data_IF_767827243952
#
_entry.id   IF_767827243952
#
_cell.length_a   1.000
_cell.length_b   1.000
_cell.length_c   1.000
_cell.angle_alpha   90.00
_cell.angle_beta   90.00
_cell.angle_gamma   90.00
#
_symmetry.space_group_name_H-M   'P 1'
#
loop_
_entity.id
_entity.type
_entity.pdbx_description
1 polymer ?
#
# COMPACT_ATOMS: atom_id res chain seq x y z
N UNK A 1 -3.82 -8.12 -6.00
CA UNK A 1 -2.19 -7.67 -5.31
C UNK A 1 -2.41 -7.01 -4.31
N UNK A 2 -1.98 -7.78 -2.62
CA UNK A 2 -1.76 -6.28 -1.96
C UNK A 2 -1.11 -5.27 -2.03
N UNK A 3 -1.10 -4.43 -1.04
CA UNK A 3 0.13 -3.25 -0.68
C UNK A 3 0.92 -3.20 -0.40
N UNK A 4 1.34 -4.45 0.25
CA UNK A 4 2.37 -5.27 0.73
C UNK A 4 3.43 -5.42 0.13
N UNK A 5 2.61 -6.86 -0.81
CA UNK A 5 3.62 -7.14 -1.82
C UNK A 5 3.85 -6.06 -2.85
N UNK A 6 3.15 -5.32 -2.98
CA UNK A 6 3.21 -4.15 -4.09
C UNK A 6 4.73 -3.59 -3.88
N UNK A 7 4.57 -2.86 -2.32
CA UNK A 7 6.05 -2.54 -1.80
C UNK A 7 7.32 -3.75 -1.78
N UNK A 8 7.12 -5.05 -1.69
CA UNK A 8 8.01 -5.61 -1.58
C UNK A 8 8.74 -5.73 -2.91
N UNK A 9 8.36 -5.45 -4.14
CA UNK A 9 9.07 -5.31 -5.22
C UNK A 9 9.67 -4.00 -5.37
N UNK A 10 9.42 -3.17 -4.56
CA UNK A 10 10.21 -1.88 -4.73
C UNK A 10 11.38 -1.76 -3.57
N UNK A 11 11.37 -2.69 -2.48
CA UNK A 11 12.11 -2.33 -1.28
C UNK A 11 13.54 -3.14 -1.60
N UNK A 12 14.31 -2.07 -0.76
CA UNK A 12 15.86 -2.55 -0.66
C UNK A 12 16.23 -3.83 -0.29
N UNK A 13 16.77 -4.74 -0.43
CA UNK A 13 17.23 -6.36 -0.46
C UNK A 13 16.98 -5.86 1.05
N UNK A 14 17.75 -4.92 2.41
CA UNK A 14 17.57 -5.23 3.46
C UNK A 14 16.22 -4.62 4.12
N UNK A 15 15.42 -4.13 3.61
CA UNK A 15 14.40 -3.59 3.97
C UNK A 15 12.94 -4.46 3.70
N UNK A 16 13.00 -4.87 2.55
CA UNK A 16 12.26 -6.17 1.79
C UNK A 16 11.98 -7.32 3.08
N UNK A 17 12.38 -7.31 4.23
CA UNK A 17 12.12 -8.43 5.00
C UNK A 17 11.04 -7.83 6.52
N UNK A 18 10.99 -6.44 6.37
CA UNK A 18 11.00 -5.74 7.33
C UNK A 18 9.50 -4.96 6.85
N UNK A 19 8.57 -5.19 6.01
CA UNK A 19 7.40 -4.31 5.79
C UNK A 19 6.39 -5.04 6.63
N UNK A 20 5.59 -4.74 7.68
CA UNK A 20 4.87 -4.69 8.41
C UNK A 20 3.62 -5.54 7.69
N UNK A 21 3.16 -6.46 7.55
CA UNK A 21 1.83 -6.76 7.18
C UNK A 21 0.44 -6.28 8.45
N UNK A 22 -0.17 -5.66 7.79
CA UNK A 22 -1.64 -5.47 8.15
C UNK A 22 -1.92 -6.29 8.90
N UNK A 23 -1.86 -7.44 9.57
CA UNK A 23 -2.43 -8.28 9.94
C UNK A 23 -1.60 -8.19 11.69
N UNK A 24 -0.86 -7.37 11.69
CA UNK A 24 0.08 -7.31 12.70
C UNK A 24 -0.97 -5.35 13.52
N UNK A 25 -1.33 -4.80 12.11
CA UNK A 25 -2.03 -3.73 12.90
C UNK A 25 -3.60 -3.92 13.30
N UNK A 26 -4.41 -5.08 12.80
CA UNK A 26 -5.47 -5.45 12.57
C UNK A 26 -5.83 -6.79 12.77
N UNK A 27 -4.99 -7.55 13.07
CA UNK A 27 -5.51 -8.87 13.04
C UNK A 27 -5.62 -9.82 14.22
N UNK A 28 -6.10 -11.00 14.59
CA UNK A 28 -6.10 -11.84 15.72
C UNK A 28 -4.91 -11.38 16.33
N UNK A 29 -5.95 -10.88 18.12
CA UNK A 29 -4.59 -10.83 18.89
C UNK A 29 -4.40 -9.32 18.78
N UNK A 30 -4.10 -8.52 17.86
CA UNK A 30 -4.30 -7.25 18.50
C UNK A 30 -4.89 -7.03 19.58
N UNK A 31 -4.96 -5.91 20.03
CA UNK A 31 -5.91 -5.19 20.80
C UNK A 31 -5.83 -3.15 20.79
N UNK A 32 -6.80 -2.87 20.25
CA UNK A 32 -6.87 -1.19 19.69
C UNK A 32 -6.94 -0.37 21.27
N UNK A 33 -7.39 -0.69 22.28
CA UNK A 33 -7.72 -0.30 23.41
C UNK A 33 -7.06 -0.73 24.80
N UNK A 34 -6.80 -0.47 25.64
CA UNK A 34 -5.87 -0.65 26.98
C UNK A 34 -7.22 -0.88 27.81
N UNK A 35 -7.11 -2.17 28.55
CA UNK A 35 -7.67 -3.01 29.53
C UNK A 35 -9.02 -3.28 29.12
N UNK A 36 -10.39 -3.33 29.34
CA UNK A 36 -11.84 -3.45 28.98
C UNK A 36 -12.47 -1.71 29.16
N UNK A 37 -13.59 -2.07 28.14
CA UNK A 37 -13.73 -1.02 27.78
C UNK A 37 -15.36 -1.15 28.76
N UNK A 38 -15.88 -0.05 29.75
CA UNK A 38 -16.67 -0.14 30.59
C UNK A 38 -17.85 1.07 30.63
N UNK A 39 -18.85 0.58 31.40
CA UNK A 39 -20.14 1.55 31.22
C UNK A 39 -20.52 1.52 32.55
N UNK A 40 -20.15 3.15 33.57
CA UNK A 40 -20.19 3.05 34.97
C UNK A 40 -21.42 4.50 34.75
N UNK A 41 -22.42 4.64 35.81
CA UNK A 41 -23.11 5.61 36.39
C UNK A 41 -22.42 6.30 37.49
N UNK A 42 -22.16 7.47 37.34
CA UNK A 42 -22.17 9.19 38.42
C UNK A 42 -23.27 9.38 38.66
N UNK A 43 -23.58 10.10 39.86
CA UNK A 43 -24.13 11.44 40.43
C UNK A 43 -23.06 12.48 40.66
N UNK A 44 -23.84 13.43 39.86
CA UNK A 44 -22.97 14.94 40.03
C UNK A 44 -23.01 15.53 41.47
N UNK A 45 -24.36 15.20 42.19
CA UNK A 45 -24.24 15.56 43.55
C UNK A 45 -23.59 14.71 44.48
N UNK A 46 -22.78 15.72 45.35
CA UNK A 46 -21.86 14.92 46.65
C UNK A 46 -22.78 15.15 47.76
N UNK A 47 -22.59 13.87 48.46
CA UNK A 47 -23.17 13.57 49.62
C UNK A 47 -24.35 13.54 49.84
N UNK A 48 -25.15 12.53 49.17
CA UNK A 48 -26.55 12.16 49.37
C UNK A 48 -27.23 11.69 48.26
N UNK A 49 -26.24 11.15 47.12
CA UNK A 49 -26.67 10.64 46.11
C UNK A 49 -27.63 9.46 45.90
N UNK A 50 -28.57 9.23 45.28
CA UNK A 50 -29.10 7.38 45.36
C UNK A 50 -27.90 6.54 45.49
N UNK A 51 -27.85 5.62 46.47
CA UNK A 51 -27.13 4.13 46.39
C UNK A 51 -27.68 3.43 45.65
N UNK A 52 -27.28 2.90 44.38
CA UNK A 52 -27.49 1.49 43.72
C UNK A 52 -26.03 0.68 43.36
N UNK A 53 -26.69 -0.32 42.54
CA UNK A 53 -25.20 -1.30 42.73
C UNK A 53 -24.32 -0.91 41.47
N UNK A 54 -24.62 0.17 40.46
CA UNK A 54 -24.36 0.90 39.36
C UNK A 54 -23.63 2.00 39.28
N UNK A 55 -24.01 3.18 40.60
CA UNK A 55 -23.46 4.62 41.17
C UNK A 55 -22.23 4.44 41.41
N UNK A 56 -20.78 5.09 40.78
CA UNK A 56 -19.88 5.35 41.02
C UNK A 56 -19.57 6.35 42.06
N UNK A 57 -18.84 5.92 42.97
CA UNK A 57 -18.13 7.28 44.36
C UNK A 57 -17.09 7.90 43.96
N UNK A 58 -16.17 7.44 42.62
CA UNK A 58 -15.05 8.08 42.21
C UNK A 58 -15.62 9.08 41.24
N UNK A 59 -14.57 10.00 41.20
CA UNK A 59 -14.64 11.16 39.46
C UNK A 59 -14.72 9.98 38.46
N UNK A 60 -15.66 10.63 37.52
CA UNK A 60 -15.65 10.02 36.68
C UNK A 60 -14.60 9.89 35.87
N UNK A 61 -14.37 8.62 34.87
CA UNK A 61 -12.73 8.30 34.56
C UNK A 61 -12.90 9.18 32.92
N UNK A 62 -11.19 9.39 32.54
CA UNK A 62 -11.31 9.89 31.60
C UNK A 62 -11.36 8.57 31.05
N UNK A 63 -11.72 8.96 29.42
CA UNK A 63 -11.65 8.09 28.17
C UNK A 63 -11.29 8.89 27.38
N UNK A 64 -10.61 8.10 26.23
CA UNK A 64 -10.14 8.73 24.76
C UNK A 64 -11.60 8.64 23.97
N UNK A 65 -12.07 7.80 24.48
CA UNK A 65 -13.23 7.74 23.56
C UNK A 65 -14.36 7.79 24.22
N UNK A 66 -15.45 8.40 24.25
CA UNK A 66 -16.86 8.60 25.24
C UNK A 66 -17.91 8.62 24.26
N UNK A 67 -18.71 7.80 25.24
CA UNK A 67 -20.34 8.49 25.30
C UNK A 67 -21.25 8.86 26.83
N UNK A 68 -22.04 9.22 26.75
CA UNK A 68 -22.55 9.74 28.10
C UNK A 68 -24.04 9.81 28.08
N UNK A 69 -24.95 9.86 28.60
CA UNK A 69 -26.18 10.34 29.02
C UNK A 69 -26.99 10.87 30.08
N UNK A 70 -27.53 11.97 30.21
CA UNK A 70 -27.27 12.68 31.49
C UNK A 70 -29.29 12.19 31.78
N UNK A 71 -29.89 12.17 33.12
CA UNK A 71 -30.88 11.76 33.60
C UNK A 71 -31.10 12.83 35.14
N UNK A 72 -32.33 13.18 35.08
CA UNK A 72 -32.38 13.95 36.28
C UNK A 72 -33.90 13.23 36.92
N UNK A 73 -33.47 12.25 38.12
CA UNK A 73 -34.49 11.94 39.25
C UNK A 73 -35.49 13.09 39.83
N UNK A 74 -36.20 13.35 39.86
CA UNK A 74 -37.15 13.77 41.06
C UNK A 74 -37.28 13.25 42.18
N UNK A 75 -36.91 12.79 43.23
CA UNK A 75 -36.95 12.58 44.81
C UNK A 75 -38.60 12.70 45.24
N UNK A 76 -39.53 12.50 45.02
CA UNK A 76 -40.74 13.30 45.76
C UNK A 76 -40.42 12.99 47.43
N UNK A 77 -40.05 12.14 47.95
CA UNK A 77 -39.81 12.13 49.65
C UNK A 77 -38.90 12.88 49.84
N UNK A 78 -38.06 13.54 49.06
CA UNK A 78 -36.82 14.32 50.00
C UNK A 78 -37.13 16.29 49.28
N UNK A 79 -38.06 16.01 47.99
CA UNK A 79 -38.33 17.37 47.55
C UNK A 79 -37.35 18.10 46.75
N UNK A 80 -36.47 16.96 46.39
CA UNK A 80 -35.04 17.29 45.83
C UNK A 80 -34.76 16.55 44.76
N UNK A 81 -34.22 17.30 43.40
CA UNK A 81 -34.40 16.74 42.25
C UNK A 81 -32.15 16.19 42.28
N UNK A 82 -31.99 14.88 41.96
CA UNK A 82 -30.64 14.38 41.61
C UNK A 82 -30.39 14.15 40.16
N UNK A 83 -29.11 14.78 39.74
CA UNK A 83 -28.66 14.59 38.01
C UNK A 83 -27.99 13.32 38.04
N UNK A 84 -28.21 12.44 37.52
CA UNK A 84 -27.22 11.19 37.30
C UNK A 84 -26.76 11.63 36.23
N UNK A 85 -25.12 11.07 35.81
CA UNK A 85 -24.58 11.11 34.07
C UNK A 85 -23.78 9.55 33.95
N UNK A 86 -24.61 8.35 33.02
CA UNK A 86 -23.63 7.21 32.79
C UNK A 86 -22.67 7.57 31.46
N UNK A 87 -21.35 7.33 31.71
CA UNK A 87 -20.52 7.15 31.11
C UNK A 87 -19.77 5.81 30.52
N UNK A 88 -19.79 5.45 29.23
CA UNK A 88 -19.42 4.56 28.08
C UNK A 88 -18.37 4.82 27.53
N UNK A 89 -17.01 4.38 27.75
CA UNK A 89 -15.72 4.62 27.19
C UNK A 89 -14.93 3.35 27.49
N UNK A 90 -13.50 3.70 26.72
CA UNK A 90 -12.42 3.43 26.45
C UNK A 90 -11.13 4.03 26.26
N UNK A 91 -10.16 3.93 26.93
CA UNK A 91 -9.11 4.23 26.75
C UNK A 91 -8.12 3.39 25.39
N UNK A 92 -7.15 4.36 24.50
CA UNK A 92 -7.18 3.77 23.04
C UNK A 92 -5.66 3.05 23.89
N UNK A 93 -4.85 2.02 23.01
CA UNK A 93 -3.92 1.85 22.89
C UNK A 93 -2.55 2.93 22.45
N UNK A 94 -2.85 3.95 23.13
CA UNK A 94 -1.32 4.93 22.42
C UNK A 94 -0.29 4.02 22.29
N UNK A 95 -0.16 3.39 22.31
CA UNK A 95 1.72 2.71 22.10
C UNK A 95 1.50 1.98 20.56
N UNK A 96 0.36 1.52 20.53
CA UNK A 96 0.48 1.22 18.37
C UNK A 96 0.79 2.58 17.81
N UNK A 97 0.51 3.68 18.15
CA UNK A 97 1.13 5.27 17.75
C UNK A 97 2.32 5.27 17.53
N UNK A 98 3.07 4.53 19.08
CA UNK A 98 4.66 5.34 18.74
C UNK A 98 5.33 4.76 17.82
N UNK A 99 6.71 5.90 17.59
CA UNK A 99 7.52 4.91 16.44
C UNK A 99 8.29 3.52 16.80
N UNK A 100 8.22 2.89 15.68
CA UNK A 100 8.55 1.05 16.19
C UNK A 100 7.41 0.46 15.86
N UNK A 101 5.95 0.95 16.70
CA UNK A 101 4.80 0.49 16.42
C UNK A 101 4.48 -0.23 14.95
N UNK A 102 3.86 -1.35 15.12
CA UNK A 102 3.02 -2.18 14.12
C UNK A 102 2.27 -1.01 13.15
N UNK A 103 1.32 -0.46 13.51
CA UNK A 103 0.53 0.56 13.10
C UNK A 103 1.79 2.34 12.32
N UNK A 104 2.68 2.36 13.18
CA UNK A 104 3.62 3.35 12.68
C UNK A 104 4.33 3.16 11.49
N UNK A 105 4.77 1.84 11.32
CA UNK A 105 5.70 0.84 10.60
C UNK A 105 4.85 0.79 9.29
N UNK A 106 3.12 0.44 9.45
CA UNK A 106 2.82 0.10 8.44
C UNK A 106 2.75 1.14 7.80
N UNK A 107 2.40 2.42 8.25
CA UNK A 107 1.69 3.86 7.77
C UNK A 107 3.29 4.70 6.90
N UNK A 108 4.27 4.53 7.60
CA UNK A 108 5.22 5.18 7.25
C UNK A 108 6.38 4.35 6.62
N UNK A 109 7.00 2.79 6.51
CA UNK A 109 8.13 2.60 6.04
C UNK A 109 7.40 2.25 4.52
N UNK A 110 6.40 2.62 4.02
CA UNK A 110 6.30 2.75 2.87
C UNK A 110 6.41 3.96 1.60
N UNK A 111 7.03 4.82 3.15
CA UNK A 111 7.67 5.93 2.38
C UNK A 111 9.16 5.58 2.04
N UNK A 112 9.92 4.87 3.41
CA UNK A 112 11.29 4.30 3.01
C UNK A 112 11.61 3.26 2.14
N UNK A 113 10.37 2.68 1.32
CA UNK A 113 10.72 1.97 0.17
C UNK A 113 11.04 3.14 -1.09
N UNK A 114 9.38 3.80 -1.22
CA UNK A 114 9.37 4.50 -2.50
C UNK A 114 10.43 5.60 -2.57
N UNK A 115 10.58 6.30 -1.53
CA UNK A 115 10.85 7.42 -1.78
C UNK A 115 12.59 7.83 -2.51
N UNK A 116 13.17 6.75 -1.71
CA UNK A 116 14.83 6.30 -2.42
C UNK A 116 14.39 6.18 -4.28
N UNK A 117 13.28 5.63 -4.53
CA UNK A 117 13.00 5.26 -5.95
C UNK A 117 12.72 6.44 -6.79
N UNK A 118 11.51 6.90 -6.16
CA UNK A 118 10.76 8.52 -7.27
C UNK A 118 11.71 9.88 -6.41
N UNK A 119 12.89 10.31 -5.50
CA UNK A 119 13.51 11.00 -5.58
C UNK A 119 14.80 10.35 -5.53
N UNK A 120 15.66 12.06 -5.61
CA UNK A 120 16.84 11.72 -5.83
C UNK A 120 17.89 11.48 -4.41
N UNK A 121 18.55 9.98 -4.80
CA UNK A 121 19.14 9.40 -6.35
C UNK A 121 18.23 8.89 -7.00
N UNK A 122 16.94 8.49 -6.78
CA UNK A 122 15.67 8.04 -7.72
C UNK A 122 16.14 6.67 -8.09
N UNK A 123 16.69 5.66 -6.60
CA UNK A 123 17.52 4.33 -6.96
C UNK A 123 17.45 3.99 -5.86
N UNK A 124 17.56 2.53 -5.42
CA UNK A 124 17.74 1.46 -4.73
C UNK A 124 18.63 0.23 -5.10
N UNK A 125 19.26 -0.71 -3.86
CA UNK A 125 19.50 -1.52 -4.63
C UNK A 125 19.08 -3.02 -5.19
N UNK A 126 18.02 -3.08 -5.26
CA UNK A 126 16.98 -3.68 -5.97
C UNK A 126 16.06 -2.39 -7.04
N UNK A 127 15.95 -1.40 -7.37
CA UNK A 127 15.21 -0.94 -8.66
C UNK A 127 15.75 0.34 -8.55
N UNK A 128 16.15 0.78 -9.83
CA UNK A 128 16.55 1.94 -10.03
C UNK A 128 16.13 2.09 -11.78
N UNK A 129 15.60 2.92 -12.16
CA UNK A 129 14.76 3.85 -13.07
C UNK A 129 16.20 4.31 -13.96
N UNK A 130 17.48 4.78 -13.67
CA UNK A 130 18.16 5.25 -14.36
C UNK A 130 18.80 3.90 -15.08
N UNK A 131 19.00 3.06 -14.72
CA UNK A 131 19.45 1.64 -15.11
C UNK A 131 18.68 1.42 -16.47
N UNK A 132 17.66 1.56 -16.42
CA UNK A 132 16.52 1.63 -18.44
C UNK A 132 17.00 2.10 -19.27
N UNK A 133 17.54 3.97 -19.03
CA UNK A 133 18.63 4.83 -19.79
C UNK A 133 19.75 4.14 -20.73
N UNK A 134 20.46 3.97 -19.47
CA UNK A 134 21.77 3.36 -19.79
C UNK A 134 21.63 2.22 -20.69
N UNK A 135 20.49 1.17 -20.44
CA UNK A 135 20.48 -0.30 -21.28
C UNK A 135 19.87 -0.05 -22.72
N UNK A 136 18.52 1.67 -22.38
CA UNK A 136 18.36 1.85 -24.03
C UNK A 136 19.66 2.50 -24.53
N UNK A 137 20.34 3.43 -24.60
CA UNK A 137 21.49 3.85 -25.06
C UNK A 137 22.26 3.42 -25.52
N UNK A 138 22.61 2.02 -24.36
CA UNK A 138 23.53 0.76 -25.29
C UNK A 138 22.81 -0.04 -26.50
N UNK A 139 21.58 -0.05 -26.31
CA UNK A 139 20.84 -0.61 -27.29
C UNK A 139 20.77 0.41 -28.74
N UNK A 140 20.53 1.70 -28.41
CA UNK A 140 20.45 2.15 -29.38
C UNK A 140 22.36 2.30 -30.42
N UNK A 141 23.04 2.23 -29.23
CA UNK A 141 24.36 2.16 -29.89
C UNK A 141 25.06 0.72 -30.51
N UNK A 142 24.36 0.24 -30.34
CA UNK A 142 24.64 -0.94 -30.96
C UNK A 142 23.88 -1.02 -32.63
N UNK A 143 22.46 -0.37 -32.17
CA UNK A 143 21.61 -0.08 -33.67
C UNK A 143 22.61 0.77 -34.71
N UNK A 144 23.18 1.65 -34.30
CA UNK A 144 24.10 2.92 -34.69
C UNK A 144 25.52 1.89 -35.38
N UNK A 145 26.08 0.65 -34.44
CA UNK A 145 27.18 0.44 -34.77
C UNK A 145 26.92 -0.67 -36.51
N UNK A 146 25.41 -1.77 -35.45
CA UNK A 146 24.99 -2.51 -36.69
C UNK A 146 25.22 -1.62 -38.33
N UNK A 147 24.12 -1.13 -38.26
CA UNK A 147 24.01 0.12 -39.88
C UNK A 147 25.17 0.67 -39.96
N UNK A 148 25.97 1.59 -39.42
CA UNK A 148 26.90 2.00 -39.90
C UNK A 148 28.30 1.50 -40.54
N UNK A 149 28.48 0.23 -39.15
CA UNK A 149 29.55 -1.16 -40.43
C UNK A 149 28.78 -1.74 -41.08
N UNK A 150 27.47 -1.93 -41.54
CA UNK A 150 26.96 -2.95 -42.73
C UNK A 150 26.99 -1.68 -43.66
N UNK A 151 26.58 -0.54 -43.48
CA UNK A 151 26.92 0.60 -44.77
C UNK A 151 28.76 0.60 -45.49
N UNK A 152 29.42 1.11 -44.19
CA UNK A 152 30.65 0.62 -44.40
C UNK A 152 31.53 -0.27 -45.21
N UNK A 153 30.72 -1.47 -44.98
CA UNK A 153 31.53 -2.93 -45.70
C UNK A 153 30.83 -2.82 -47.03
N UNK A 154 29.41 -2.71 -47.25
CA UNK A 154 28.98 -2.56 -48.55
C UNK A 154 29.71 -1.25 -49.32
N UNK A 155 30.02 -0.14 -48.75
CA UNK A 155 30.58 0.84 -49.73
C UNK A 155 32.35 0.17 -50.22
N UNK A 156 32.90 -0.93 -48.80
CA UNK A 156 34.12 -1.00 -49.65
C UNK A 156 33.28 -2.22 -50.72
N UNK A 157 32.76 -2.84 -50.50
CA UNK A 157 32.51 -4.04 -51.66
C UNK A 157 32.12 -3.25 -52.94
N UNK A 158 31.12 -2.51 -53.00
CA UNK A 158 30.82 -1.81 -53.82
C UNK A 158 31.94 -1.03 -54.86
N UNK A 159 33.32 -0.86 -54.55
CA UNK A 159 34.21 -0.01 -54.99
C UNK A 159 34.88 -1.41 -55.56
N UNK A 160 35.09 -2.09 -54.46
CA UNK A 160 36.52 -3.19 -55.09
C UNK A 160 35.88 -4.16 -56.95
N UNK A 161 36.88 -3.79 -57.83
CA UNK A 161 36.39 -4.66 -58.92
C UNK A 161 35.18 -3.96 -59.77
N UNK A 162 35.03 -2.41 -59.48
CA UNK A 162 34.32 -2.01 -60.14
C UNK A 162 35.08 -1.06 -62.02
N UNK A 163 34.29 -1.06 -62.56
CA UNK A 163 35.54 -0.02 -63.54
C UNK A 163 35.64 0.84 -63.29
N UNK A 164 36.76 1.29 -63.54
CA UNK A 164 37.89 2.44 -63.26
C UNK A 164 38.56 2.36 -61.96
N UNK A 165 38.73 1.51 -60.96
CA UNK A 165 39.18 1.40 -59.98
C UNK A 165 40.60 0.40 -60.40
N UNK A 166 41.49 0.82 -59.35
CA UNK A 166 42.78 0.42 -59.17
C UNK A 166 42.80 -1.51 -58.72
N UNK A 167 41.93 -1.93 -58.26
CA UNK A 167 41.75 -3.38 -57.40
C UNK A 167 40.43 -4.14 -58.84
N UNK A 168 41.09 -5.08 -59.32
CA UNK A 168 40.30 -5.51 -60.49
C UNK A 168 40.59 -7.06 -60.64
N UNK A 169 39.68 -7.73 -61.10
CA UNK A 169 40.35 -9.35 -61.58
C UNK A 169 39.20 -10.29 -60.08
N UNK A 170 40.16 -11.39 -60.52
CA UNK A 170 39.22 -12.72 -59.66
C UNK A 170 39.56 -12.47 -58.49
N UNK A 171 40.73 -11.81 -57.74
CA UNK A 171 40.50 -12.01 -56.58
C UNK A 171 40.55 -11.34 -56.04
N UNK A 172 40.14 -9.67 -56.94
CA UNK A 172 38.99 -8.71 -56.14
C UNK A 172 38.03 -8.98 -56.06
N UNK A 173 37.18 -9.98 -56.89
CA UNK A 173 36.01 -10.49 -57.24
C UNK A 173 35.30 -11.37 -55.87
N UNK A 174 36.78 -12.19 -55.87
CA UNK A 174 36.18 -13.14 -54.37
C UNK A 174 36.58 -12.32 -53.13
N UNK A 175 37.58 -11.53 -53.17
CA UNK A 175 37.36 -10.81 -51.82
C UNK A 175 35.87 -9.50 -51.67
N UNK A 176 35.35 -8.86 -53.13
CA UNK A 176 33.91 -8.12 -53.10
C UNK A 176 33.05 -9.06 -52.70
N UNK A 177 32.77 -10.25 -52.94
CA UNK A 177 31.91 -11.49 -52.59
C UNK A 177 32.15 -11.88 -50.90
N UNK A 178 33.10 -11.75 -50.27
CA UNK A 178 33.48 -11.77 -48.89
C UNK A 178 32.92 -10.81 -48.56
N UNK A 179 33.55 -9.66 -48.33
CA UNK A 179 33.13 -8.04 -48.01
C UNK A 179 30.87 -8.10 -48.01
N UNK A 180 30.60 -8.54 -49.26
CA UNK A 180 28.63 -8.38 -49.79
C UNK A 180 28.61 -9.56 -48.46
N UNK A 181 28.91 -11.00 -48.24
CA UNK A 181 28.71 -11.93 -47.39
C UNK A 181 28.54 -11.42 -46.16
N UNK A 182 30.27 -10.97 -45.82
CA UNK A 182 30.05 -10.28 -44.53
C UNK A 182 29.12 -8.92 -44.21
N UNK A 183 28.85 -8.10 -44.87
CA UNK A 183 27.35 -7.08 -45.18
C UNK A 183 26.25 -7.69 -44.65
N UNK A 184 25.78 -8.66 -44.98
CA UNK A 184 24.53 -9.67 -44.83
C UNK A 184 24.80 -10.37 -43.52
N UNK A 185 25.56 -11.08 -42.91
CA UNK A 185 25.65 -11.10 -41.43
C UNK A 185 25.46 -10.10 -40.48
N UNK A 186 26.01 -9.22 -40.83
CA UNK A 186 25.84 -7.77 -39.85
C UNK A 186 24.56 -7.23 -40.04
N UNK A 187 23.01 -6.96 -40.91
CA UNK A 187 22.04 -7.25 -41.36
C UNK A 187 21.72 -8.01 -40.30
N UNK A 188 21.84 -9.66 -40.97
CA UNK A 188 21.24 -10.57 -40.16
C UNK A 188 21.37 -10.65 -38.62
N UNK A 189 22.36 -10.21 -37.71
CA UNK A 189 22.89 -10.27 -36.32
C UNK A 189 21.82 -8.77 -36.41
N UNK A 190 21.68 -7.57 -37.27
CA UNK A 190 20.80 -6.66 -36.72
C UNK A 190 19.06 -6.94 -36.69
N UNK A 191 18.82 -7.92 -37.69
CA UNK A 191 17.31 -8.14 -37.27
C UNK A 191 16.93 -8.94 -36.41
N UNK A 192 18.01 -10.25 -35.99
CA UNK A 192 18.32 -11.08 -34.90
C UNK A 192 17.55 -10.30 -33.76
N UNK A 193 19.05 -9.27 -33.46
CA UNK A 193 19.26 -8.79 -31.90
C UNK A 193 17.56 -7.32 -31.97
N UNK A 194 17.37 -6.60 -32.79
CA UNK A 194 16.02 -5.66 -33.38
C UNK A 194 16.93 -4.71 -32.22
N UNK A 195 17.86 -4.14 -31.95
CA UNK A 195 18.13 -2.47 -31.40
C UNK A 195 17.43 -1.81 -30.88
N UNK A 196 16.76 -1.67 -31.95
CA UNK A 196 15.68 -0.26 -32.10
C UNK A 196 14.22 -0.51 -31.00
N UNK A 197 14.12 -1.91 -31.58
CA UNK A 197 12.91 -2.51 -30.28
C UNK A 197 12.82 -2.56 -29.15
N UNK A 198 13.71 -2.71 -28.77
CA UNK A 198 14.74 -3.24 -27.58
C UNK A 198 14.96 -1.64 -26.86
N UNK A 199 15.30 -1.10 -27.58
CA UNK A 199 15.12 0.35 -26.71
C UNK A 199 13.81 0.99 -26.93
N UNK A 200 13.10 1.05 -27.76
CA UNK A 200 11.31 1.48 -27.14
C UNK A 200 10.77 1.03 -26.05
N UNK A 201 11.10 -1.13 -26.01
CA UNK A 201 10.27 -1.56 -25.19
C UNK A 201 11.19 -1.28 -23.72
N UNK A 202 12.67 -0.78 -23.28
CA UNK A 202 13.16 -0.53 -21.77
C UNK A 202 12.84 1.10 -21.55
N UNK A 203 12.31 1.81 -22.46
CA UNK A 203 11.45 2.93 -22.25
C UNK A 203 10.47 3.23 -21.77
N UNK A 204 9.37 2.16 -22.50
CA UNK A 204 8.43 1.45 -21.57
C UNK A 204 8.37 0.89 -20.22
N UNK A 205 9.00 0.41 -19.78
CA UNK A 205 9.12 -0.20 -18.58
C UNK A 205 9.82 0.79 -17.58
N UNK A 206 10.94 1.36 -17.74
CA UNK A 206 10.79 2.77 -17.27
C UNK A 206 9.83 3.44 -16.49
N UNK A 207 9.02 4.00 -17.59
CA UNK A 207 7.73 4.57 -17.43
C UNK A 207 6.93 3.72 -16.79
N UNK A 208 6.79 2.17 -17.09
CA UNK A 208 5.86 1.64 -16.09
C UNK A 208 5.85 1.71 -14.40
N UNK A 209 7.46 1.52 -14.40
CA UNK A 209 8.32 1.54 -13.18
C UNK A 209 7.76 2.57 -12.06
N UNK A 210 8.12 3.97 -13.02
CA UNK A 210 7.97 5.19 -12.30
C UNK A 210 6.77 5.49 -11.92
N UNK A 211 5.91 5.15 -12.95
CA UNK A 211 4.32 5.26 -12.91
C UNK A 211 3.45 4.24 -11.94
N UNK A 212 4.23 2.80 -11.72
CA UNK A 212 3.42 2.03 -10.57
C UNK A 212 4.46 2.70 -9.12
N UNK A 213 5.29 3.14 -8.84
CA UNK A 213 5.79 3.66 -7.77
C UNK A 213 5.26 4.95 -7.14
N UNK A 214 5.01 5.75 -8.28
CA UNK A 214 4.28 7.08 -8.00
C UNK A 214 2.70 6.99 -7.78
N UNK A 215 1.72 5.68 -8.40
CA UNK A 215 0.73 5.58 -7.56
C UNK A 215 0.61 5.41 -6.41
N UNK A 216 1.52 4.19 -6.04
CA UNK A 216 1.64 3.60 -4.85
C UNK A 216 2.07 4.62 -3.63
N UNK A 217 2.94 5.95 -3.98
CA UNK A 217 3.05 6.92 -3.28
C UNK A 217 1.67 7.85 -3.10
N UNK A 218 1.15 7.95 -4.24
CA UNK A 218 -0.13 8.56 -3.83
C UNK A 218 -1.12 8.29 -3.66
N UNK A 219 -1.18 6.92 -3.68
CA UNK A 219 -2.07 6.47 -3.06
C UNK A 219 -2.24 6.25 -1.31
N UNK A 220 -0.57 5.85 -0.94
CA UNK A 220 -0.47 5.93 0.33
C UNK A 220 -0.62 7.28 1.11
N UNK A 221 -0.57 8.28 0.01
CA UNK A 221 -0.65 10.17 1.00
C UNK A 221 -2.71 10.32 0.97
N UNK A 222 -3.03 9.63 -0.27
CA UNK A 222 -4.27 10.17 -0.10
C UNK A 222 -5.35 8.83 0.85
N UNK A 223 -4.34 7.76 1.59
CA UNK A 223 -5.08 7.13 2.56
C UNK A 223 -4.44 8.34 3.45
N UNK A 224 -3.20 8.22 4.08
CA UNK A 224 -2.97 9.24 5.03
C UNK A 224 -4.19 10.41 5.33
N UNK A 225 -4.14 11.38 4.22
CA UNK A 225 -5.28 12.32 4.09
C UNK A 225 -6.44 12.38 4.55
N UNK A 226 -6.72 11.03 4.00
CA UNK A 226 -8.06 10.82 4.57
C UNK A 226 -8.53 10.26 6.30
N UNK A 227 -7.78 10.55 6.87
CA UNK A 227 -7.60 10.24 8.66
C UNK A 227 -7.60 8.43 8.55
N UNK A 228 -7.78 7.85 7.77
CA UNK A 228 -8.56 6.52 7.96
C UNK A 228 -7.11 5.73 8.40
N UNK A 229 -6.08 5.75 8.20
CA UNK A 229 -4.88 5.15 8.99
C UNK A 229 -5.07 4.88 10.73
N UNK A 230 -5.65 6.11 11.05
CA UNK A 230 -5.38 6.62 12.59
C UNK A 230 -6.87 5.15 12.99
N UNK A 231 -6.53 4.30 14.11
CA UNK A 231 -7.55 3.61 14.63
C UNK A 231 -8.68 3.91 15.21
N UNK A 232 -7.72 5.23 16.00
CA UNK A 232 -8.56 6.44 16.83
C UNK A 232 -10.12 6.61 16.21
N UNK A 233 -9.36 7.08 14.97
CA UNK A 233 -11.16 7.34 14.23
C UNK A 233 -12.06 6.65 13.61
N UNK A 234 -11.58 5.74 13.56
CA UNK A 234 -12.31 4.04 13.10
C UNK A 234 -12.84 3.51 14.49
N UNK A 235 -12.45 3.93 15.43
CA UNK A 235 -13.07 3.31 16.09
C UNK A 235 -14.19 4.56 17.05
N UNK A 236 -13.67 5.56 17.47
CA UNK A 236 -14.35 6.72 17.52
C UNK A 236 -16.24 6.99 17.08
N UNK A 237 -15.94 6.82 15.30
CA UNK A 237 -17.00 7.05 14.18
C UNK A 237 -17.66 5.65 14.74
N UNK A 238 -17.46 4.57 14.56
CA UNK A 238 -18.13 3.24 14.61
C UNK A 238 -19.20 3.43 15.95
N UNK A 239 -17.89 3.72 17.12
CA UNK A 239 -18.53 4.29 18.54
C UNK A 239 -19.66 5.42 18.53
N UNK A 240 -19.45 6.40 17.70
CA UNK A 240 -20.38 7.59 17.87
C UNK A 240 -21.58 6.86 17.33
N UNK A 241 -21.57 6.22 16.14
CA UNK A 241 -22.59 5.27 14.86
C UNK A 241 -23.77 4.21 16.12
N UNK A 242 -22.86 3.59 16.90
CA UNK A 242 -23.52 2.29 17.59
C UNK A 242 -23.68 3.25 19.01
N UNK A 243 -23.45 4.12 19.58
CA UNK A 243 -24.15 4.86 20.46
C UNK A 243 -25.38 5.83 20.13
N UNK A 244 -25.02 6.13 18.96
CA UNK A 244 -26.27 7.52 18.55
C UNK A 244 -27.99 6.38 18.59
N UNK A 245 -27.95 5.22 18.29
CA UNK A 245 -29.05 4.38 18.79
C UNK A 245 -29.75 3.67 19.43
N UNK A 246 -28.42 3.97 20.63
CA UNK A 246 -28.63 3.10 22.10
C UNK A 246 -29.97 3.64 22.36
N UNK A 247 -30.63 2.45 23.41
CA UNK A 247 -31.96 2.89 23.90
C UNK A 247 -31.36 2.27 25.04
N UNK A 248 -31.86 3.87 25.99
CA UNK A 248 -31.63 4.35 27.46
C UNK A 248 -32.59 3.95 28.31
N UNK A 249 -32.30 3.21 29.34
CA UNK A 249 -33.34 2.80 30.20
C UNK A 249 -32.93 2.83 31.89
N UNK A 250 -33.72 3.96 32.30
CA UNK A 250 -33.02 4.27 34.06
C UNK A 250 -33.95 3.63 34.54
N UNK A 251 -33.99 2.79 35.27
CA UNK A 251 -34.93 2.14 36.62
C UNK A 251 -34.61 2.74 37.98
N UNK A 252 -35.65 2.90 38.88
CA UNK A 252 -35.92 3.32 40.08
C UNK A 252 -36.99 1.99 40.68
N UNK A 253 -35.84 1.67 41.80
CA UNK A 253 -36.69 0.54 42.63
C UNK A 253 -36.28 0.75 43.84
N UNK A 254 -37.21 1.23 44.95
CA UNK A 254 -37.26 1.74 46.15
C UNK A 254 -38.57 1.31 46.94
N UNK A 255 -38.57 0.89 48.43
CA UNK A 255 -40.02 1.07 48.79
C UNK A 255 -40.45 2.64 49.42
N UNK A 256 -41.68 3.05 48.84
CA UNK A 256 -42.26 4.23 49.61
C UNK A 256 -41.95 4.21 51.16
N UNK A 257 -41.20 4.78 52.35
CA UNK A 257 -41.32 4.30 53.75
C UNK A 257 -42.32 6.05 54.23
N UNK A 258 -42.59 5.20 55.41
CA UNK A 258 -43.25 6.05 56.27
C UNK A 258 -42.68 7.47 56.39
N UNK A 259 -43.76 8.83 56.30
CA UNK A 259 -42.85 10.22 56.40
C UNK A 259 -42.55 10.11 57.69
N UNK A 260 -42.32 9.57 58.82
CA UNK A 260 -42.14 9.33 60.39
C UNK A 260 -41.04 9.45 60.71
N UNK A 261 -40.28 8.34 59.95
CA UNK A 261 -38.92 7.77 60.79
C UNK A 261 -37.72 9.07 60.29
N UNK A 262 -37.27 9.44 61.65
CA UNK A 262 -36.29 9.92 61.82
C UNK A 262 -34.66 9.86 61.15
N UNK A 263 -34.77 8.55 60.36
CA UNK A 263 -33.18 7.91 60.44
C UNK A 263 -33.43 8.36 58.30
N UNK A 264 -32.55 9.00 57.98
CA UNK A 264 -32.40 9.15 56.55
C UNK A 264 -31.73 8.02 56.00
N UNK A 265 -32.57 7.00 56.06
CA UNK A 265 -32.07 5.93 54.70
C UNK A 265 -33.17 5.43 53.65
N UNK A 266 -33.28 6.10 52.90
CA UNK A 266 -34.38 5.90 52.07
C UNK A 266 -32.81 4.99 50.75
N UNK A 267 -33.57 3.62 50.64
CA UNK A 267 -32.58 2.89 49.97
C UNK A 267 -33.44 2.78 48.49
N UNK A 268 -32.62 3.71 47.38
CA UNK A 268 -33.14 3.73 45.82
C UNK A 268 -32.15 3.41 45.48
N UNK A 269 -32.55 2.07 44.86
CA UNK A 269 -31.50 1.70 43.89
C UNK A 269 -31.78 1.70 42.63
N UNK A 270 -31.08 2.47 41.71
CA UNK A 270 -31.03 3.10 40.19
C UNK A 270 -30.45 2.07 39.89
N UNK A 271 -31.14 1.59 38.59
CA UNK A 271 -30.18 0.39 37.29
C UNK A 271 -30.47 1.03 36.36
N UNK A 272 -29.37 0.83 34.68
CA UNK A 272 -29.08 1.65 33.80
C UNK A 272 -29.32 0.37 32.97
N UNK A 273 -30.06 0.10 31.96
CA UNK A 273 -30.26 -0.71 30.81
C UNK A 273 -29.85 0.23 29.85
N UNK A 274 -28.48 -0.29 28.84
CA UNK A 274 -28.47 0.31 27.96
C UNK A 274 -28.46 -0.39 26.57
N UNK A 275 -29.24 -0.85 25.75
CA UNK A 275 -29.42 -1.70 24.67
C UNK A 275 -28.76 -0.71 23.02
N UNK A 276 -27.13 -1.42 22.40
CA UNK A 276 -26.99 -1.33 21.13
C UNK A 276 -27.09 -2.60 20.20
N UNK A 277 -26.61 -1.92 18.74
CA UNK A 277 -26.60 -2.81 17.83
C UNK A 277 -25.57 -4.21 18.23
N UNK A 278 -24.78 -3.90 19.23
CA UNK A 278 -23.31 -4.96 19.81
C UNK A 278 -23.54 -5.44 20.35
N UNK A 279 -24.79 -5.11 21.47
CA UNK A 279 -25.45 -5.70 22.68
C UNK A 279 -25.39 -4.60 23.57
N UNK A 280 -25.09 -5.31 25.39
CA UNK A 280 -24.82 -4.18 26.32
C UNK A 280 -23.19 -3.74 26.67
N UNK A 281 -23.09 -2.62 26.51
CA UNK A 281 -21.93 -1.31 26.94
C UNK A 281 -21.16 -2.08 28.49
N UNK A 282 -22.19 -2.74 29.38
CA UNK A 282 -21.64 -3.08 30.17
C UNK A 282 -20.70 -4.41 30.22
N UNK A 283 -20.65 -5.19 28.83
CA UNK A 283 -20.20 -6.55 28.59
C UNK A 283 -19.16 -6.47 27.46
N UNK A 284 -17.96 -6.95 28.36
CA UNK A 284 -16.94 -7.38 27.59
C UNK A 284 -17.34 -8.12 25.52
N UNK A 285 -18.53 -8.18 25.89
CA UNK A 285 -18.58 -8.85 24.34
C UNK A 285 -19.22 -7.68 23.48
N UNK A 286 -19.74 -6.09 23.73
CA UNK A 286 -20.20 -5.51 23.51
C UNK A 286 -18.53 -4.84 23.04
N UNK A 287 -17.86 -4.98 23.75
CA UNK A 287 -16.10 -4.05 23.42
C UNK A 287 -15.84 -4.90 22.27
N UNK A 288 -15.31 -6.12 22.49
CA UNK A 288 -15.22 -7.25 21.29
C UNK A 288 -15.52 -7.06 19.86
N UNK A 289 -17.40 -7.02 19.92
CA UNK A 289 -17.87 -6.42 18.57
C UNK A 289 -17.05 -5.28 18.09
N UNK A 290 -17.57 -4.24 18.74
CA UNK A 290 -17.24 -2.78 18.19
C UNK A 290 -15.30 -3.16 17.85
N UNK A 291 -14.81 -3.32 18.41
CA UNK A 291 -13.38 -3.89 17.91
C UNK A 291 -13.34 -4.68 16.62
N UNK A 292 -14.17 -5.62 16.52
CA UNK A 292 -13.86 -6.79 15.46
C UNK A 292 -14.24 -6.08 14.34
N UNK A 293 -15.71 -5.25 14.11
CA UNK A 293 -15.96 -4.42 13.78
C UNK A 293 -15.05 -3.11 12.68
N UNK A 294 -14.77 -2.36 14.47
CA UNK A 294 -14.11 -1.38 13.45
C UNK A 294 -12.59 -1.71 12.53
N UNK A 295 -11.77 -2.57 13.25
CA UNK A 295 -10.75 -3.84 12.32
C UNK A 295 -11.21 -3.49 11.21
N UNK A 296 -12.60 -4.25 10.80
CA UNK A 296 -12.98 -4.71 9.89
C UNK A 296 -13.04 -3.04 8.56
N UNK A 297 -13.30 -2.56 9.12
CA UNK A 297 -13.89 -1.40 8.20
C UNK A 297 -12.17 -0.60 8.20
N UNK A 298 -11.11 -0.85 8.95
CA UNK A 298 -9.98 -0.25 8.36
C UNK A 298 -9.09 -1.09 7.58
N UNK A 299 -9.01 -2.26 7.71
CA UNK A 299 -9.24 -3.55 6.61
C UNK A 299 -9.62 -3.31 5.09
N UNK A 300 -10.95 -2.56 5.69
CA UNK A 300 -11.54 -2.20 3.94
C UNK A 300 -11.10 -1.24 3.71
N UNK A 301 -10.45 -0.01 4.27
CA UNK A 301 -9.60 1.04 4.13
C UNK A 301 -8.37 0.59 3.31
N UNK A 302 -7.88 0.05 4.29
CA UNK A 302 -6.25 -0.26 3.40
C UNK A 302 -7.28 -1.02 1.70
N UNK A 303 -7.66 -2.08 1.94
CA UNK A 303 -8.20 -2.47 0.76
C UNK A 303 -8.58 -1.67 -0.58
N UNK A 304 -9.36 -1.03 0.06
CA UNK A 304 -10.48 0.47 -1.19
C UNK A 304 -9.16 1.32 -1.74
N UNK A 305 -8.45 1.74 -0.67
CA UNK A 305 -7.03 2.66 -1.16
C UNK A 305 -5.79 2.64 -0.91
N UNK A 306 -5.50 1.24 -1.09
CA UNK A 306 -3.65 0.93 -1.22
C UNK A 306 -4.05 -0.36 -2.28
N UNK A 307 -4.99 -1.65 -1.88
CA UNK A 307 -4.66 -2.55 -2.55
C UNK A 307 -5.46 -2.33 -3.71
N UNK A 308 -6.23 -1.62 -3.93
CA UNK A 308 -7.22 -1.78 -5.29
C UNK A 308 -6.50 -0.59 -6.66
N UNK A 309 -5.75 0.29 -5.73
CA UNK A 309 -4.64 1.00 -6.71
C UNK A 309 -3.79 0.04 -7.34
N UNK A 310 -3.11 -0.24 -5.75
CA UNK A 310 -1.60 -1.03 -6.18
C UNK A 310 -1.95 -2.29 -7.51
N UNK A 311 -3.15 -3.65 -7.54
CA UNK A 311 -3.23 -4.29 -7.91
C UNK A 311 -3.18 -4.02 -9.81
N UNK A 312 -3.91 -2.52 -10.63
CA UNK A 312 -3.70 -2.17 -11.39
C UNK A 312 -2.12 -1.35 -11.95
N UNK A 313 -1.38 -0.98 -11.45
CA UNK A 313 -0.27 -0.61 -11.28
C UNK A 313 0.76 -1.51 -11.61
N UNK A 314 0.81 -2.65 -10.71
CA UNK A 314 1.83 -3.72 -10.66
C UNK A 314 1.33 -4.41 -11.42
N UNK A 315 0.17 -4.53 -12.06
CA UNK A 315 0.07 -5.18 -13.45
C UNK A 315 0.96 -4.87 -14.51
N UNK A 316 0.31 -3.65 -15.09
CA UNK A 316 1.00 -2.78 -16.44
C UNK A 316 2.57 -2.69 -16.02
N UNK A 317 2.83 -2.51 -15.00
CA UNK A 317 4.24 -2.61 -14.64
C UNK A 317 4.53 -4.42 -15.05
N UNK A 318 4.50 -5.43 -14.72
CA UNK A 318 4.42 -6.70 -15.03
C UNK A 318 4.67 -6.84 -16.69
N UNK A 319 4.03 -6.27 -17.25
CA UNK A 319 3.19 -6.51 -18.49
C UNK A 319 4.18 -5.83 -19.24
N UNK A 320 5.00 -4.69 -19.05
CA UNK A 320 5.98 -3.83 -19.53
C UNK A 320 7.03 -4.73 -19.55
N UNK A 321 7.55 -5.28 -18.24
CA UNK A 321 8.76 -6.25 -17.84
C UNK A 321 8.68 -7.24 -18.87
N UNK A 322 7.61 -7.74 -19.14
CA UNK A 322 7.28 -8.87 -20.27
C UNK A 322 7.69 -8.60 -21.41
N UNK A 323 7.01 -7.57 -21.82
CA UNK A 323 7.31 -7.22 -23.19
C UNK A 323 8.55 -6.96 -23.35
N UNK A 324 9.47 -6.35 -22.49
CA UNK A 324 11.02 -6.10 -22.83
C UNK A 324 11.74 -7.29 -22.94
N UNK A 325 11.60 -8.35 -21.93
CA UNK A 325 11.67 -9.55 -21.60
C UNK A 325 11.63 -10.19 -23.25
N UNK A 326 10.56 -10.12 -23.52
CA UNK A 326 10.62 -10.90 -25.01
C UNK A 326 10.93 -10.52 -26.10
N UNK A 327 11.15 -9.29 -26.08
CA UNK A 327 12.36 -8.64 -27.21
C UNK A 327 14.04 -8.85 -27.19
N UNK A 328 14.21 -9.47 -25.99
CA UNK A 328 15.49 -8.91 -26.02
C UNK A 328 15.93 -10.45 -26.09
N UNK A 329 16.85 -11.22 -27.14
CA UNK A 329 17.14 -12.32 -27.44
C UNK A 329 17.60 -13.28 -26.38
N UNK A 330 17.67 -14.43 -26.27
CA UNK A 330 18.00 -15.84 -25.14
C UNK A 330 19.60 -15.92 -25.64
N UNK A 331 19.48 -16.18 -27.43
CA UNK A 331 20.37 -16.72 -27.90
C UNK A 331 20.51 -15.64 -29.64
N UNK A 332 21.49 -15.41 -29.95
CA UNK A 332 22.23 -14.45 -31.00
C UNK A 332 22.51 -15.86 -31.68
N UNK A 333 22.20 -16.12 -32.89
CA UNK A 333 22.96 -17.11 -34.01
C UNK A 333 23.83 -16.77 -34.54
N UNK A 334 25.60 -17.64 -34.11
CA UNK A 334 26.61 -17.11 -34.70
C UNK A 334 26.29 -16.60 -36.36
N UNK A 335 27.00 -16.15 -36.78
CA UNK A 335 27.00 -15.34 -38.05
C UNK A 335 27.85 -16.70 -38.78
N UNK A 336 27.34 -17.19 -40.05
CA UNK A 336 27.60 -18.28 -41.11
C UNK A 336 27.94 -17.67 -42.29
N UNK A 337 29.09 -17.27 -42.53
CA UNK A 337 29.81 -16.52 -43.37
C UNK A 337 29.76 -17.63 -44.53
N UNK A 338 28.70 -17.41 -45.49
CA UNK A 338 29.09 -18.27 -46.43
C UNK A 338 29.33 -17.51 -47.98
N UNK A 339 30.50 -17.63 -48.74
CA UNK A 339 30.71 -16.78 -49.64
C UNK A 339 29.79 -17.49 -51.08
N UNK A 340 29.23 -16.47 -52.08
CA UNK A 340 28.59 -17.00 -52.82
C UNK A 340 29.13 -17.78 -54.18
N UNK A 341 28.81 -18.62 -55.20
CA UNK A 341 29.53 -19.13 -55.77
C UNK A 341 30.40 -18.49 -56.43
N UNK A 342 31.64 -18.92 -56.64
CA UNK A 342 32.62 -18.12 -57.90
C UNK A 342 32.08 -18.07 -59.08
N UNK A 343 31.64 -17.30 -59.83
CA UNK A 343 31.25 -16.85 -61.51
C UNK A 343 32.71 -17.30 -62.30
N UNK A 344 33.01 -17.55 -62.85
CA UNK A 344 34.22 -18.35 -63.61
C UNK A 344 34.30 -16.91 -64.64
N UNK A 345 35.61 -16.79 -64.39
CA UNK A 345 35.80 -15.33 -65.07
C UNK A 345 35.30 -15.26 -66.59
N UNK A 346 34.71 -14.86 -67.57
CA UNK A 346 34.08 -14.92 -69.29
C UNK A 346 35.73 -14.91 -69.83
N UNK A 347 36.02 -15.41 -70.82
CA UNK A 347 37.23 -15.94 -71.40
C UNK A 347 37.43 -14.59 -71.87
N UNK A 348 38.77 -14.01 -72.02
CA UNK A 348 39.05 -12.74 -73.09
C UNK A 348 38.45 -12.91 -73.80
N UNK A 349 37.82 -11.48 -74.53
CA UNK A 349 37.02 -11.53 -76.07
C UNK A 349 38.31 -10.90 -76.87
#
# INVERSE_FOLDING_TARGET
MNWEKALEVFAAKEQGKAIVPREKVAGPGTNWYKGEGELKVYSEGGWGAPWGADVYKDKPPAYDIWWHTDYTFDDPVREQSFNLSARAGVNVDWDLTRDGSPLYTFINDALTVLNPVLFPPNQNDTTAPPSFVVARDAARDLDDWLIGWRQRIKGWADRINAPGEDWQGSAAGVFKAFLTSFSHELEYVHLQVDPARMAEKLDKSREALTAATKTLYDSRNAWVESGKPFFVQTLGDLFGEVMKDAKVTWTFTGEERDKHSYTPHSTFTVSLAVATPFGDPKTQAFWTALQTEAKTRWLTAVAEMLDRPAGPAMAALSTAYADTTAVIPAAILPPTLKLPPVKAPEPPK
#
